data_IF_448484693785
#
_entry.id   IF_448484693785
#
_cell.length_a   1.000
_cell.length_b   1.000
_cell.length_c   1.000
_cell.angle_alpha   90.00
_cell.angle_beta   90.00
_cell.angle_gamma   90.00
#
_symmetry.space_group_name_H-M   'P 1'
#
loop_
_entity.id
_entity.type
_entity.pdbx_description
1 polymer ?
#
# COMPACT_ATOMS: atom_id res chain seq x y z
N UNK A 1 17.59 24.29 -3.64
CA UNK A 1 17.21 24.16 -2.59
C UNK A 1 15.67 22.76 -2.65
N UNK A 2 15.84 22.45 -3.54
CA UNK A 2 14.88 21.00 -4.04
C UNK A 2 14.95 19.44 -4.25
N UNK A 3 15.88 18.88 -4.07
CA UNK A 3 16.85 17.85 -4.19
C UNK A 3 16.61 16.93 -2.95
N UNK A 4 16.58 17.65 -1.86
CA UNK A 4 17.06 16.39 -0.15
C UNK A 4 16.19 15.74 0.06
N UNK A 5 14.58 15.48 -0.96
CA UNK A 5 13.66 14.77 -0.03
C UNK A 5 13.16 13.34 -0.82
N UNK A 6 14.13 13.19 -1.56
CA UNK A 6 13.58 11.85 -2.52
C UNK A 6 14.69 10.60 -2.22
N UNK A 7 15.70 10.94 -0.68
CA UNK A 7 16.42 9.71 -0.57
C UNK A 7 16.15 9.24 0.57
N UNK A 8 14.69 9.40 1.24
CA UNK A 8 14.84 8.79 2.69
C UNK A 8 13.36 7.69 2.37
N UNK A 9 12.94 6.52 1.99
CA UNK A 9 12.36 6.32 2.12
C UNK A 9 12.37 4.41 1.82
N UNK A 10 13.61 4.11 1.52
CA UNK A 10 14.08 3.04 1.32
C UNK A 10 15.05 2.36 2.08
N UNK A 11 15.12 1.70 3.34
CA UNK A 11 16.39 0.97 4.22
C UNK A 11 16.60 2.33 5.33
N UNK A 12 16.34 2.34 5.95
CA UNK A 12 16.39 3.51 6.79
C UNK A 12 16.90 2.92 8.48
N UNK A 13 17.29 1.41 8.32
CA UNK A 13 17.86 1.06 9.17
C UNK A 13 19.29 0.42 9.64
N UNK A 14 20.05 1.41 8.57
CA UNK A 14 21.67 1.45 8.45
C UNK A 14 22.01 2.95 9.76
N UNK A 15 22.89 1.85 10.60
CA UNK A 15 23.23 2.50 11.91
C UNK A 15 22.64 2.40 13.09
N UNK A 16 22.17 1.23 13.26
CA UNK A 16 21.91 1.30 14.86
C UNK A 16 22.72 0.57 15.73
N UNK A 17 23.76 1.25 15.81
CA UNK A 17 24.61 0.97 16.76
C UNK A 17 24.61 1.67 17.99
N UNK A 18 24.00 1.49 19.04
CA UNK A 18 23.55 1.54 20.27
C UNK A 18 21.42 1.79 20.88
N UNK A 19 20.78 1.34 19.82
CA UNK A 19 19.38 1.34 20.03
C UNK A 19 19.09 0.88 21.30
N UNK A 20 17.87 1.09 21.76
CA UNK A 20 17.19 0.35 22.59
C UNK A 20 16.58 -0.60 22.20
N UNK A 21 15.56 -1.52 22.92
CA UNK A 21 15.22 -2.90 22.32
C UNK A 21 13.82 -2.00 21.58
N UNK A 22 13.31 -1.48 22.07
CA UNK A 22 11.65 -0.45 21.73
C UNK A 22 12.48 0.03 20.17
N UNK A 23 13.53 0.41 19.91
CA UNK A 23 13.69 1.32 18.62
C UNK A 23 14.40 0.18 17.54
N UNK A 24 14.44 -0.94 18.32
CA UNK A 24 14.55 -2.39 17.12
C UNK A 24 13.21 -2.78 16.48
N UNK A 25 12.48 -2.95 17.64
CA UNK A 25 10.83 -3.38 17.31
C UNK A 25 10.10 -2.61 16.94
N UNK A 26 10.51 -1.17 16.67
CA UNK A 26 9.83 0.03 15.87
C UNK A 26 10.44 -0.04 14.14
N UNK A 27 11.72 -0.55 13.88
CA UNK A 27 11.98 -1.08 12.88
C UNK A 27 11.70 -1.92 12.28
N UNK A 28 11.37 -3.04 13.38
CA UNK A 28 11.27 -4.22 12.87
C UNK A 28 9.71 -4.62 11.96
N UNK A 29 8.77 -4.07 12.94
CA UNK A 29 7.46 -3.35 12.57
C UNK A 29 7.40 -2.80 11.49
N UNK A 30 8.27 -1.62 10.84
CA UNK A 30 8.18 -0.89 9.89
C UNK A 30 8.78 -1.60 8.62
N UNK A 31 10.07 -2.23 8.88
CA UNK A 31 9.93 -3.23 7.77
C UNK A 31 9.17 -4.63 7.54
N UNK A 32 8.55 -4.82 7.95
CA UNK A 32 7.43 -6.02 8.28
C UNK A 32 6.21 -5.28 7.29
N UNK A 33 5.59 -4.63 7.50
CA UNK A 33 5.09 -3.52 6.69
C UNK A 33 5.41 -3.29 5.43
N UNK A 34 6.53 -3.07 4.89
CA UNK A 34 7.46 -2.98 4.00
C UNK A 34 7.17 -4.45 3.02
N UNK A 35 7.80 -5.38 3.40
CA UNK A 35 7.98 -6.79 3.29
C UNK A 35 6.17 -6.84 2.56
N UNK A 36 5.75 -6.79 3.44
CA UNK A 36 4.34 -7.18 3.11
C UNK A 36 3.31 -6.18 2.15
N UNK A 37 3.62 -4.97 1.92
CA UNK A 37 3.07 -4.15 1.01
C UNK A 37 3.98 -4.85 -0.46
N UNK A 38 5.09 -5.42 -0.34
CA UNK A 38 5.87 -5.72 -1.70
C UNK A 38 5.68 -7.10 -2.37
N UNK A 39 4.83 -8.03 -1.30
CA UNK A 39 4.99 -8.80 -1.37
C UNK A 39 3.13 -8.98 -2.00
N UNK A 40 1.94 -8.12 -1.03
CA UNK A 40 1.21 -8.17 -1.99
C UNK A 40 0.82 -7.64 -3.24
N UNK A 41 2.08 -6.80 -3.70
CA UNK A 41 2.48 -6.22 -5.18
C UNK A 41 2.53 -7.29 -6.03
N UNK A 42 3.30 -7.67 -5.37
CA UNK A 42 3.78 -8.97 -6.03
C UNK A 42 2.83 -9.98 -6.36
N UNK A 43 2.13 -10.91 -5.84
CA UNK A 43 0.76 -11.67 -6.15
C UNK A 43 -0.36 -10.44 -6.53
N UNK A 44 -0.30 -9.43 -6.72
CA UNK A 44 -1.30 -8.91 -7.18
C UNK A 44 -2.70 -9.05 -6.50
N UNK A 45 -2.51 -8.65 -5.18
CA UNK A 45 -3.55 -8.02 -4.26
C UNK A 45 -3.78 -7.12 -3.83
N UNK A 46 -5.02 -7.32 -3.95
CA UNK A 46 -5.80 -5.75 -3.81
C UNK A 46 -5.24 -5.33 -2.50
N UNK A 47 -5.07 -3.91 -2.36
CA UNK A 47 -4.87 -3.04 -1.02
C UNK A 47 -6.15 -2.19 -1.32
N UNK A 48 -6.98 -2.76 -0.16
CA UNK A 48 -8.34 -1.82 -0.04
C UNK A 48 -8.01 -0.40 0.55
N UNK A 49 -6.91 -0.43 1.49
CA UNK A 49 -6.79 0.43 2.17
C UNK A 49 -6.74 2.32 0.90
N UNK A 50 -5.17 1.80 0.36
CA UNK A 50 -5.57 2.38 -0.91
C UNK A 50 -5.96 3.14 -1.55
N UNK A 51 -7.09 1.99 -1.71
CA UNK A 51 -8.50 2.18 -2.77
C UNK A 51 -8.85 3.35 -2.34
N UNK A 52 -9.58 3.14 -0.44
CA UNK A 52 -9.66 4.56 0.08
C UNK A 52 -9.71 5.38 0.12
N UNK A 53 -8.29 5.78 0.00
CA UNK A 53 -7.22 7.04 0.32
C UNK A 53 -7.13 7.35 -1.51
N UNK A 54 -7.31 7.02 -2.02
CA UNK A 54 -7.43 7.14 -3.63
C UNK A 54 -8.83 7.59 -4.25
N UNK A 55 -9.81 7.25 -3.92
CA UNK A 55 -10.98 6.89 -3.76
C UNK A 55 -11.79 8.38 -3.29
N UNK A 56 -11.09 9.02 -1.64
CA UNK A 56 -11.73 9.97 -1.46
C UNK A 56 -10.48 11.26 -1.45
N UNK A 57 -9.53 11.16 -2.60
CA UNK A 57 -8.60 12.23 -3.03
C UNK A 57 -9.32 12.49 -4.50
N UNK A 58 -9.92 11.35 -5.27
CA UNK A 58 -10.33 11.39 -6.30
C UNK A 58 -11.86 11.61 -6.77
N UNK A 59 -12.62 11.61 -6.09
CA UNK A 59 -14.40 11.07 -6.05
C UNK A 59 -14.34 11.69 -4.70
N UNK A 60 -14.43 12.87 -4.30
CA UNK A 60 -15.12 13.35 -3.23
C UNK A 60 -16.53 13.19 -3.74
N UNK A 61 -17.64 12.95 -2.41
CA UNK A 61 -18.54 13.04 -2.11
C UNK A 61 -19.66 11.54 -2.82
N UNK A 62 -18.30 10.90 -3.42
CA UNK A 62 -19.09 9.28 -3.40
C UNK A 62 -18.84 8.59 -2.84
N UNK A 63 -19.58 7.72 -2.43
CA UNK A 63 -19.59 5.99 -1.42
C UNK A 63 -19.16 5.43 -2.06
N UNK A 64 -17.58 5.17 -1.34
CA UNK A 64 -16.56 3.86 -1.88
C UNK A 64 -17.03 2.55 -1.99
N UNK A 65 -16.66 1.86 -2.80
CA UNK A 65 -17.23 0.16 -3.02
C UNK A 65 -17.24 -0.53 -1.71
N UNK A 66 -17.90 -1.65 -1.03
CA UNK A 66 -17.36 -2.47 -0.07
C UNK A 66 -15.89 -2.75 -0.45
N UNK A 67 -15.70 -3.59 0.48
CA UNK A 67 -13.72 -4.19 0.44
C UNK A 67 -14.26 -5.51 -0.55
N UNK A 68 -15.62 -6.63 -0.03
CA UNK A 68 -15.62 -7.83 -0.90
C UNK A 68 -15.96 -7.21 -2.09
N UNK A 69 -16.67 -6.30 -2.79
CA UNK A 69 -16.54 -5.57 -4.20
C UNK A 69 -15.52 -5.23 -4.97
N UNK A 70 -14.92 -4.58 -4.05
CA UNK A 70 -13.42 -3.87 -4.54
C UNK A 70 -12.42 -5.40 -4.91
N UNK A 71 -12.35 -6.46 -3.98
CA UNK A 71 -11.89 -7.37 -4.53
C UNK A 71 -12.38 -8.44 -5.57
N UNK A 72 -13.39 -8.39 -5.25
CA UNK A 72 -14.65 -9.32 -6.55
C UNK A 72 -13.97 -8.59 -7.81
N UNK A 73 -14.44 -6.88 -8.26
CA UNK A 73 -13.62 -6.57 -8.90
C UNK A 73 -12.28 -6.33 -9.72
N UNK A 74 -11.54 -6.21 -8.57
CA UNK A 74 -10.27 -6.91 -8.63
C UNK A 74 -9.73 -8.46 -9.75
N UNK A 75 -10.32 -9.34 -9.11
CA UNK A 75 -10.16 -10.61 -9.13
C UNK A 75 -10.82 -10.62 -10.88
N UNK A 76 -12.31 -10.45 -11.25
CA UNK A 76 -12.49 -9.79 -12.69
C UNK A 76 -11.58 -9.43 -13.52
N UNK A 77 -10.75 -7.98 -12.73
CA UNK A 77 -10.04 -7.52 -14.00
C UNK A 77 -8.53 -8.30 -13.93
N UNK A 78 -8.32 -9.06 -13.31
CA UNK A 78 -7.27 -10.16 -13.27
C UNK A 78 -7.56 -10.73 -14.25
N UNK A 79 -8.28 -12.01 -14.24
CA UNK A 79 -8.87 -13.36 -14.41
C UNK A 79 -9.80 -13.49 -15.80
N UNK A 80 -10.78 -12.49 -16.08
CA UNK A 80 -11.76 -12.85 -16.78
C UNK A 80 -12.09 -11.33 -17.91
N UNK A 81 -11.41 -10.25 -17.72
CA UNK A 81 -10.92 -9.26 -18.42
C UNK A 81 -12.01 -8.73 -19.15
N UNK A 82 -13.54 -9.08 -19.20
CA UNK A 82 -14.78 -8.78 -20.03
C UNK A 82 -15.01 -7.50 -19.74
N UNK A 83 -15.19 -7.24 -18.41
CA UNK A 83 -15.91 -6.06 -17.99
C UNK A 83 -15.86 -5.74 -16.71
N UNK A 84 -14.38 -5.36 -16.55
CA UNK A 84 -13.93 -5.21 -14.87
C UNK A 84 -14.26 -3.68 -14.71
N UNK A 85 -15.37 -3.47 -14.09
CA UNK A 85 -16.10 -2.25 -13.37
C UNK A 85 -15.30 -1.44 -13.44
N UNK A 86 -15.61 -0.09 -14.28
CA UNK A 86 -15.04 0.80 -14.03
C UNK A 86 -15.09 2.13 -13.03
N UNK A 87 -13.94 1.78 -12.38
CA UNK A 87 -13.41 2.76 -11.46
C UNK A 87 -12.14 3.17 -11.13
N UNK A 88 -11.79 4.28 -12.37
CA UNK A 88 -10.57 5.01 -12.80
C UNK A 88 -10.37 3.68 -13.87
#
# INVERSE_FOLDING_TARGET
MLLRNVRKSVLSCREVTGATVEECFACARDAAKQLRMGWLRAIGAPDYKAYLIHHARRHPGTAPMAEREYVNMFIERRFDGRNAGRCC
#
